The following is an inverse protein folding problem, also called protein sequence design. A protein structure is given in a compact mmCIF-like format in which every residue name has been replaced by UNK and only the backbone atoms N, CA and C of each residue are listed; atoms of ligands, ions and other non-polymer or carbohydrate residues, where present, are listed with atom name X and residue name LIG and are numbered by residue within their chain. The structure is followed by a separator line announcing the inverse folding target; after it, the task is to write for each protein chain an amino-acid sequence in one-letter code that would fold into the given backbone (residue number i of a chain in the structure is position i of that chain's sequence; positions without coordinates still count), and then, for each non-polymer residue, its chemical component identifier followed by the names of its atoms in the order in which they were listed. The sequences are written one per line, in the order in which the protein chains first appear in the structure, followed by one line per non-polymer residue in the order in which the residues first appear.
data_IF_787051804573
#
_entry.id   IF_787051804573
#
_cell.length_a   1.000
_cell.length_b   1.000
_cell.length_c   1.000
_cell.angle_alpha   90.00
_cell.angle_beta   90.00
_cell.angle_gamma   90.00
#
_symmetry.space_group_name_H-M   'P 1'
#
loop_
_entity.id
_entity.type
_entity.pdbx_description
1 polymer ?
#
# COMPACT_ATOMS: atom_id res chain seq x y z
N UNK A 1 -28.70 -28.60 -17.19
CA UNK A 1 -28.21 -28.33 -16.89
C UNK A 1 -28.98 -27.97 -15.42
N UNK A 2 -28.73 -28.53 -14.30
CA UNK A 2 -29.67 -28.29 -13.09
C UNK A 2 -28.61 -27.28 -12.64
N UNK A 3 -29.15 -26.43 -12.01
CA UNK A 3 -28.28 -25.37 -11.11
C UNK A 3 -28.36 -25.74 -10.02
N UNK A 4 -27.33 -26.60 -9.22
CA UNK A 4 -27.00 -27.21 -8.21
C UNK A 4 -26.16 -26.43 -7.62
N UNK A 5 -25.83 -25.55 -7.76
CA UNK A 5 -25.24 -24.09 -7.14
C UNK A 5 -26.25 -23.81 -6.37
N UNK A 6 -27.34 -23.52 -6.20
CA UNK A 6 -27.89 -22.55 -5.39
C UNK A 6 -28.40 -23.42 -4.45
N UNK A 7 -28.13 -24.97 -4.35
CA UNK A 7 -29.06 -25.58 -2.92
C UNK A 7 -28.00 -25.77 -1.63
N UNK A 8 -26.66 -25.61 -2.72
CA UNK A 8 -25.32 -25.73 -1.57
C UNK A 8 -24.94 -24.12 -0.68
N UNK A 9 -25.81 -22.49 -1.07
CA UNK A 9 -25.51 -21.77 -0.41
C UNK A 9 -26.28 -21.63 1.14
N UNK A 10 -25.74 -21.06 1.79
CA UNK A 10 -26.13 -20.75 3.39
C UNK A 10 -27.78 -20.44 2.97
N UNK A 11 -28.62 -20.54 4.31
CA UNK A 11 -29.84 -20.34 4.03
C UNK A 11 -30.10 -19.27 3.17
N UNK A 12 -31.31 -19.16 2.41
CA UNK A 12 -31.24 -17.38 2.17
C UNK A 12 -31.74 -16.52 2.98
N UNK A 13 -32.97 -16.79 3.65
CA UNK A 13 -33.16 -16.26 4.71
C UNK A 13 -31.95 -15.60 5.09
N UNK A 14 -31.30 -15.96 5.55
CA UNK A 14 -30.21 -16.07 6.41
C UNK A 14 -29.22 -14.72 5.77
N UNK A 15 -28.89 -15.08 4.53
CA UNK A 15 -28.32 -14.31 3.90
C UNK A 15 -29.17 -12.83 4.12
N UNK A 16 -30.40 -12.78 3.55
CA UNK A 16 -31.11 -11.61 3.57
C UNK A 16 -31.07 -10.63 5.05
N UNK A 17 -30.89 -11.52 6.05
CA UNK A 17 -31.06 -10.67 7.36
C UNK A 17 -29.89 -10.36 7.53
N UNK A 18 -28.74 -11.02 7.47
CA UNK A 18 -27.20 -10.66 7.21
C UNK A 18 -26.99 -9.70 6.72
N UNK A 19 -27.65 -8.97 5.32
CA UNK A 19 -27.53 -7.92 4.11
C UNK A 19 -28.47 -7.06 4.96
N UNK A 20 -29.37 -7.05 5.19
CA UNK A 20 -29.96 -6.13 5.72
C UNK A 20 -29.68 -5.51 7.79
N UNK A 21 -29.20 -6.26 8.23
CA UNK A 21 -28.06 -5.82 9.09
C UNK A 21 -27.16 -5.08 8.75
N UNK A 22 -26.06 -5.36 7.60
CA UNK A 22 -25.12 -4.83 7.26
C UNK A 22 -25.08 -3.13 6.52
N UNK A 23 -26.68 -3.31 6.08
CA UNK A 23 -27.37 -1.67 5.36
C UNK A 23 -27.31 -0.68 6.36
N UNK A 24 -27.76 -1.51 7.58
CA UNK A 24 -28.06 -0.45 8.85
C UNK A 24 -29.09 0.38 8.45
N UNK A 25 -28.60 1.92 8.87
CA UNK A 25 -29.67 2.98 8.30
C UNK A 25 -29.03 4.16 7.59
N UNK A 26 -28.07 3.05 6.50
CA UNK A 26 -28.37 4.08 5.01
C UNK A 26 -29.03 3.77 4.73
N UNK A 27 -29.67 4.91 3.35
CA UNK A 27 -30.62 5.17 2.43
C UNK A 27 -30.38 3.68 1.07
N UNK A 28 -31.63 3.18 0.87
CA UNK A 28 -31.26 2.26 -0.22
C UNK A 28 -30.94 2.50 -1.72
N UNK A 29 -30.63 4.05 -1.81
CA UNK A 29 -30.51 4.94 -2.89
C UNK A 29 -29.11 4.95 -2.90
N UNK A 30 -28.23 4.98 -1.60
CA UNK A 30 -27.28 5.23 -1.13
C UNK A 30 -26.05 3.59 -1.36
N UNK A 31 -26.77 3.14 -0.38
CA UNK A 31 -26.15 1.72 -0.56
C UNK A 31 -25.94 0.95 -1.56
N UNK A 32 -26.41 0.75 -2.65
CA UNK A 32 -26.22 0.44 -4.03
C UNK A 32 -24.98 0.79 -4.33
N UNK A 33 -24.94 2.17 -4.23
CA UNK A 33 -23.65 2.78 -5.12
C UNK A 33 -22.17 1.97 -4.02
N UNK A 34 -22.27 1.59 -2.69
CA UNK A 34 -21.44 0.66 -1.64
C UNK A 34 -21.07 -0.40 -2.67
N UNK A 35 -22.15 -1.47 -2.48
CA UNK A 35 -22.50 -3.00 -2.73
C UNK A 35 -21.65 -2.79 -4.03
N UNK A 36 -22.26 -2.12 -5.37
CA UNK A 36 -21.77 -2.29 -6.52
C UNK A 36 -20.69 -2.31 -6.85
N UNK A 37 -19.84 -0.88 -6.22
CA UNK A 37 -18.94 -0.05 -5.62
C UNK A 37 -17.59 -1.80 -5.35
N UNK A 38 -18.29 -2.08 -3.95
CA UNK A 38 -17.10 -3.06 -3.78
C UNK A 38 -17.19 -4.46 -4.71
N UNK A 39 -18.45 -4.88 -5.10
CA UNK A 39 -18.30 -5.87 -6.06
C UNK A 39 -17.49 -5.73 -6.92
N UNK A 40 -17.29 -4.61 -7.82
CA UNK A 40 -16.68 -4.35 -8.89
C UNK A 40 -15.19 -4.62 -8.91
N UNK A 41 -14.79 -3.50 -7.76
CA UNK A 41 -13.20 -3.62 -7.35
C UNK A 41 -12.39 -5.13 -6.76
N UNK A 42 -13.53 -5.88 -6.24
CA UNK A 42 -13.39 -7.57 -5.93
C UNK A 42 -13.41 -8.03 -7.76
N UNK A 43 -14.41 -8.15 -8.48
CA UNK A 43 -14.03 -8.20 -9.91
C UNK A 43 -13.02 -8.10 -10.92
N UNK A 44 -12.86 -6.36 -10.46
CA UNK A 44 -11.25 -6.18 -11.02
C UNK A 44 -10.23 -6.88 -10.48
N UNK A 45 -10.15 -6.67 -9.37
CA UNK A 45 -8.80 -7.74 -8.34
C UNK A 45 -8.71 -9.04 -9.06
N UNK A 46 -9.71 -9.66 -8.96
CA UNK A 46 -9.78 -11.30 -9.35
C UNK A 46 -9.22 -11.36 -10.47
N UNK A 47 -10.20 -10.32 -11.64
CA UNK A 47 -9.76 -10.41 -13.00
C UNK A 47 -8.38 -10.22 -13.23
N UNK A 48 -7.95 -9.41 -12.61
CA UNK A 48 -6.60 -8.90 -12.85
C UNK A 48 -5.12 -9.98 -12.33
N UNK A 49 -5.71 -10.35 -11.26
CA UNK A 49 -4.75 -11.65 -10.15
C UNK A 49 -4.65 -12.84 -11.23
N UNK A 50 -5.76 -13.28 -11.37
CA UNK A 50 -5.83 -14.80 -12.61
C UNK A 50 -5.57 -14.20 -13.69
N UNK A 51 -5.24 -13.02 -14.88
CA UNK A 51 -4.01 -12.67 -15.35
C UNK A 51 -2.74 -12.85 -15.30
N UNK A 52 -2.32 -12.17 -14.39
CA UNK A 52 -1.04 -12.10 -14.04
C UNK A 52 -0.33 -13.53 -13.60
N UNK A 53 -1.19 -14.20 -13.05
CA UNK A 53 -0.47 -15.75 -13.00
C UNK A 53 -0.81 -16.51 -13.90
N UNK A 54 -1.39 -16.14 -15.17
CA UNK A 54 -1.11 -16.74 -16.54
C UNK A 54 -0.17 -16.50 -16.98
N UNK A 55 0.41 -14.84 -16.89
CA UNK A 55 1.61 -14.49 -17.98
C UNK A 55 2.66 -14.78 -17.01
N UNK A 56 2.75 -14.78 -15.45
CA UNK A 56 3.72 -15.57 -14.90
C UNK A 56 4.02 -17.12 -15.30
N UNK A 57 2.94 -17.80 -15.27
CA UNK A 57 3.02 -19.50 -15.66
C UNK A 57 4.12 -18.98 -17.40
N UNK A 58 3.44 -18.14 -18.14
CA UNK A 58 3.88 -17.94 -19.59
C UNK A 58 5.82 -18.18 -19.70
N UNK A 59 6.06 -16.51 -18.71
CA UNK A 59 7.32 -16.15 -18.88
C UNK A 59 8.02 -16.68 -17.95
N UNK A 60 7.65 -18.15 -16.77
CA UNK A 60 8.48 -18.46 -16.42
C UNK A 60 8.50 -20.16 -17.18
N UNK A 61 8.04 -20.48 -17.73
CA UNK A 61 8.14 -21.48 -18.46
C UNK A 61 8.99 -21.72 -19.88
N UNK A 62 10.26 -22.64 -19.72
CA UNK A 62 11.01 -22.64 -20.60
C UNK A 62 11.04 -23.39 -22.24
N UNK A 63 9.74 -23.99 -22.15
CA UNK A 63 9.33 -23.64 -23.44
C UNK A 63 8.08 -23.36 -24.32
N UNK A 64 7.87 -21.64 -23.33
CA UNK A 64 7.01 -20.61 -23.88
C UNK A 64 7.93 -19.46 -24.99
N UNK A 65 7.79 -19.16 -25.65
CA UNK A 65 8.14 -18.22 -26.61
C UNK A 65 8.94 -17.11 -26.03
N UNK A 66 7.92 -16.60 -25.17
CA UNK A 66 7.92 -15.17 -24.18
C UNK A 66 8.68 -15.66 -22.69
N UNK A 67 9.40 -16.86 -22.92
CA UNK A 67 10.48 -16.91 -21.58
C UNK A 67 11.20 -16.20 -21.20
N UNK A 68 11.03 -15.48 -19.86
CA UNK A 68 12.19 -14.73 -19.18
C UNK A 68 12.81 -15.37 -18.42
N UNK A 69 14.01 -15.71 -18.74
CA UNK A 69 15.19 -16.42 -17.78
C UNK A 69 16.00 -15.38 -16.69
N UNK A 70 16.01 -14.00 -16.58
CA UNK A 70 15.68 -12.95 -14.94
C UNK A 70 14.35 -12.79 -14.48
N UNK A 71 14.90 -13.00 -13.46
CA UNK A 71 13.51 -12.98 -12.60
C UNK A 71 13.04 -11.42 -12.29
N UNK A 72 13.93 -10.54 -12.33
CA UNK A 72 13.95 -9.19 -12.41
C UNK A 72 12.95 -8.84 -13.54
N UNK A 73 13.63 -8.91 -14.70
CA UNK A 73 12.95 -8.88 -15.95
C UNK A 73 11.62 -9.61 -16.02
N UNK A 74 11.28 -10.30 -15.43
CA UNK A 74 9.72 -11.29 -15.40
C UNK A 74 8.98 -10.01 -14.61
N UNK A 75 9.32 -9.89 -13.79
CA UNK A 75 8.44 -8.91 -12.73
C UNK A 75 8.48 -7.83 -13.29
N UNK A 76 9.19 -6.87 -13.96
CA UNK A 76 9.20 -5.69 -14.80
C UNK A 76 8.26 -6.02 -15.60
N UNK A 77 8.34 -7.16 -16.54
CA UNK A 77 6.83 -7.36 -17.40
C UNK A 77 6.12 -8.09 -16.83
N UNK A 78 5.13 -8.34 -16.55
CA UNK A 78 3.89 -9.03 -15.29
C UNK A 78 3.47 -7.14 -14.93
N UNK A 79 4.53 -6.76 -13.99
CA UNK A 79 3.96 -5.03 -13.79
C UNK A 79 3.80 -4.00 -15.02
N UNK A 80 4.46 -4.29 -16.33
CA UNK A 80 3.49 -3.85 -17.17
C UNK A 80 2.00 -3.87 -17.83
N UNK A 81 1.89 -2.56 -17.82
CA UNK A 81 0.02 -2.63 -18.51
C UNK A 81 0.06 -2.71 -19.66
N UNK A 82 0.75 -2.85 -20.29
CA UNK A 82 -0.06 -3.39 -21.99
C UNK A 82 0.16 -4.70 -22.14
N UNK A 83 0.61 -5.51 -21.38
CA UNK A 83 0.27 -6.96 -21.42
C UNK A 83 -1.39 -7.44 -20.98
N UNK A 84 -1.90 -6.32 -20.17
CA UNK A 84 -2.96 -6.54 -19.37
C UNK A 84 -4.21 -5.82 -20.71
N UNK A 85 -3.66 -5.09 -21.48
CA UNK A 85 -4.72 -4.26 -22.57
C UNK A 85 -5.29 -4.78 -23.48
N UNK A 86 -4.82 -5.81 -23.82
CA UNK A 86 -4.83 -6.96 -25.21
C UNK A 86 -5.74 -8.06 -24.52
N UNK A 87 -5.97 -8.14 -23.57
CA UNK A 87 -7.09 -9.60 -22.61
C UNK A 87 -8.06 -8.79 -22.32
N UNK A 88 -8.72 -7.39 -22.54
CA UNK A 88 -9.15 -6.56 -21.60
C UNK A 88 -9.38 -6.51 -20.17
N UNK A 89 -8.91 -7.10 -19.65
CA UNK A 89 -8.55 -6.82 -18.06
C UNK A 89 -7.72 -5.51 -17.85
N UNK A 90 -8.40 -4.43 -16.86
CA UNK A 90 -8.07 -3.35 -16.10
C UNK A 90 -6.53 -3.84 -14.88
N UNK A 91 -5.57 -3.08 -15.18
CA UNK A 91 -4.33 -3.08 -14.55
C UNK A 91 -4.79 -2.81 -13.32
N UNK A 92 -4.30 -3.41 -12.38
CA UNK A 92 -4.65 -2.68 -10.54
C UNK A 92 -3.18 -2.68 -10.03
N UNK A 93 -3.15 -1.65 -9.71
CA UNK A 93 -2.06 -1.27 -8.68
C UNK A 93 -2.09 -1.65 -7.30
N UNK A 94 -1.08 -2.26 -6.58
CA UNK A 94 -0.83 -2.68 -5.63
C UNK A 94 -1.70 -2.23 -4.20
N UNK A 95 -1.80 -0.59 -4.38
CA UNK A 95 -3.04 -0.22 -3.00
C UNK A 95 -4.48 -0.54 -3.47
N UNK A 96 -4.98 -0.61 -4.61
CA UNK A 96 -5.88 -1.24 -5.10
C UNK A 96 -6.31 -2.57 -5.29
N UNK A 97 -5.76 -3.79 -4.98
CA UNK A 97 -5.52 -4.94 -5.18
C UNK A 97 -6.27 -5.61 -3.72
N UNK A 98 -7.35 -6.87 -3.93
CA UNK A 98 -8.04 -7.19 -2.86
C UNK A 98 -7.65 -7.96 -1.64
N UNK A 99 -6.32 -8.78 -2.43
CA UNK A 99 -5.87 -9.63 -1.24
C UNK A 99 -4.02 -9.42 -1.03
N UNK A 100 -3.95 -8.22 -1.55
CA UNK A 100 -2.67 -7.57 -1.25
C UNK A 100 -2.03 -7.80 -0.16
N UNK A 101 -0.90 -8.06 0.15
CA UNK A 101 -0.44 -7.86 1.38
C UNK A 101 1.13 -7.30 1.09
N UNK A 102 1.05 -5.99 1.80
CA UNK A 102 2.68 -5.14 1.99
C UNK A 102 2.19 -4.11 3.44
N UNK A 103 3.91 -4.49 3.73
CA UNK A 103 4.39 -3.73 5.28
C UNK A 103 2.99 -2.07 4.94
N UNK A 104 3.55 -1.38 3.81
CA UNK A 104 2.95 0.23 3.61
C UNK A 104 2.22 -0.25 4.10
N UNK A 105 0.84 0.86 4.46
CA UNK A 105 -0.22 1.19 4.96
C UNK A 105 -1.18 1.45 4.29
N UNK A 106 -0.34 2.57 3.03
CA UNK A 106 -0.60 2.62 1.92
C UNK A 106 -0.64 2.08 0.73
N UNK A 107 -0.37 0.54 0.80
CA UNK A 107 -0.34 -0.11 -0.21
C UNK A 107 -0.76 -1.58 -0.14
N UNK A 108 -1.30 -1.68 1.11
CA UNK A 108 -2.19 -2.86 1.94
C UNK A 108 -3.31 -3.00 0.99
N UNK A 109 -3.63 -4.21 0.72
CA UNK A 109 -4.77 -4.97 0.19
C UNK A 109 -6.17 -4.35 0.80
N UNK A 110 -7.02 -4.29 -0.28
CA UNK A 110 -8.27 -3.99 0.78
C UNK A 110 -8.70 -4.65 1.93
N UNK A 111 -8.44 -6.14 1.89
CA UNK A 111 -9.40 -6.46 2.68
C UNK A 111 -8.32 -7.07 3.77
N UNK A 112 -6.87 -6.60 3.57
CA UNK A 112 -6.00 -6.93 5.25
C UNK A 112 -6.76 -5.04 6.10
N UNK A 113 -7.10 -4.32 5.15
CA UNK A 113 -7.18 -2.42 5.45
C UNK A 113 -8.94 -2.73 6.05
N UNK A 114 -9.77 -4.05 5.96
CA UNK A 114 -11.05 -3.99 5.89
C UNK A 114 -11.44 -4.02 8.06
N UNK A 115 -10.11 -3.92 8.25
CA UNK A 115 -10.42 -4.25 10.07
C UNK A 115 -9.76 -2.61 10.45
N UNK A 116 -9.42 -1.81 9.63
CA UNK A 116 -8.94 -0.70 10.34
C UNK A 116 -9.79 0.53 9.42
N UNK A 117 -9.55 1.65 10.76
CA UNK A 117 -10.27 2.90 10.53
C UNK A 117 -10.03 3.55 9.15
N UNK A 118 -11.14 4.05 8.30
CA UNK A 118 -11.10 4.71 7.18
C UNK A 118 -11.21 3.86 5.89
N UNK A 119 -11.77 3.01 6.21
CA UNK A 119 -11.64 1.83 5.09
C UNK A 119 -12.76 2.55 3.49
N UNK A 120 -13.35 3.68 4.22
CA UNK A 120 -13.98 4.37 3.03
C UNK A 120 -13.71 5.00 1.88
N UNK A 121 -12.40 5.59 2.68
CA UNK A 121 -11.14 6.64 2.13
C UNK A 121 -10.41 5.69 1.10
N UNK A 122 -10.19 4.74 1.52
CA UNK A 122 -9.39 3.42 0.89
C UNK A 122 -9.82 3.54 0.07
N UNK A 123 -11.09 2.80 -0.01
CA UNK A 123 -11.83 2.49 -1.32
C UNK A 123 -12.03 3.45 -2.33
N UNK A 124 -12.02 4.59 -1.59
CA UNK A 124 -11.83 5.83 -2.84
C UNK A 124 -10.50 6.06 -3.47
N UNK A 125 -9.40 6.18 -3.00
CA UNK A 125 -7.96 5.96 -3.16
C UNK A 125 -7.78 4.72 -4.00
N UNK A 126 -8.38 3.44 -3.81
CA UNK A 126 -7.93 2.21 -4.83
C UNK A 126 -9.09 2.74 -6.05
N UNK A 127 -10.11 3.33 -6.17
CA UNK A 127 -10.92 3.78 -7.17
C UNK A 127 -10.04 4.57 -8.09
N UNK A 128 -9.49 5.98 -7.45
CA UNK A 128 -8.96 6.85 -8.30
C UNK A 128 -7.66 6.33 -8.57
N UNK A 129 -6.49 5.66 -7.87
CA UNK A 129 -5.54 4.21 -8.66
C UNK A 129 -5.90 3.32 -9.59
N UNK A 130 -7.06 3.10 -10.04
CA UNK A 130 -7.04 2.57 -10.99
C UNK A 130 -7.75 3.30 -11.64
N UNK A 131 -8.24 4.40 -12.06
CA UNK A 131 -8.97 5.21 -12.78
C UNK A 131 -7.76 5.88 -13.19
N UNK A 132 -6.89 5.94 -12.44
CA UNK A 132 -5.55 6.94 -12.88
C UNK A 132 -4.58 6.20 -13.69
N UNK A 133 -4.45 4.62 -13.82
CA UNK A 133 -4.08 3.59 -14.45
C UNK A 133 -4.75 3.09 -15.91
N UNK A 134 -6.02 3.40 -15.88
CA UNK A 134 -7.10 3.03 -16.99
C UNK A 134 -8.01 4.06 -17.54
N UNK A 135 -7.53 4.37 -18.31
CA UNK A 135 -8.23 5.50 -18.95
C UNK A 135 -9.76 5.62 -19.32
N UNK A 136 -10.13 4.35 -19.82
CA UNK A 136 -11.64 4.01 -19.93
C UNK A 136 -12.56 3.91 -18.98
N UNK A 137 -11.89 3.74 -17.71
CA UNK A 137 -12.53 3.70 -16.35
C UNK A 137 -12.42 5.29 -15.38
N UNK A 138 -12.18 6.41 -16.60
CA UNK A 138 -12.08 7.59 -15.85
C UNK A 138 -13.73 7.69 -15.27
N UNK A 139 -14.06 7.86 -14.53
CA UNK A 139 -15.65 8.91 -13.97
C UNK A 139 -16.64 7.93 -14.07
N UNK A 140 -15.91 6.87 -14.67
CA UNK A 140 -17.36 5.68 -13.54
C UNK A 140 -17.07 5.50 -12.57
N UNK A 141 -16.40 5.05 -11.67
CA UNK A 141 -16.94 5.16 -10.22
C UNK A 141 -16.73 6.54 -9.60
N UNK A 142 -18.10 6.18 -9.06
CA UNK A 142 -18.58 7.60 -8.20
C UNK A 142 -18.19 7.14 -6.69
N UNK A 143 -17.30 7.86 -6.42
CA UNK A 143 -16.45 8.31 -5.27
C UNK A 143 -17.95 8.55 -3.64
N UNK A 144 -18.19 7.40 -2.74
CA UNK A 144 -18.86 7.35 -1.80
C UNK A 144 -18.39 8.66 -0.74
N UNK A 145 -17.13 8.62 -0.29
CA UNK A 145 -17.23 9.96 1.27
C UNK A 145 -16.86 11.36 0.37
N UNK A 146 -17.34 11.38 -0.63
CA UNK A 146 -17.12 13.19 -1.07
C UNK A 146 -18.34 14.20 -0.15
N UNK A 147 -19.05 13.49 0.41
CA UNK A 147 -20.06 14.45 1.53
C UNK A 147 -19.27 14.64 2.96
N UNK A 148 -18.36 13.75 3.19
CA UNK A 148 -17.74 13.90 4.61
C UNK A 148 -16.52 14.32 4.56
N UNK A 149 -16.55 16.15 4.43
CA UNK A 149 -15.02 16.77 4.96
C UNK A 149 -14.38 15.78 6.19
N UNK A 150 -13.21 14.95 5.78
CA UNK A 150 -12.33 15.15 6.97
C UNK A 150 -11.94 16.10 7.70
N UNK A 151 -11.89 16.02 9.39
CA UNK A 151 -11.63 17.81 9.94
C UNK A 151 -9.80 17.71 9.51
N UNK A 152 -9.65 18.70 8.67
CA UNK A 152 -8.61 18.91 8.27
C UNK A 152 -8.05 19.54 9.89
N UNK A 153 -6.60 18.70 9.68
CA UNK A 153 -5.88 19.05 11.38
C UNK A 153 -5.38 20.35 10.80
N UNK A 154 -6.36 21.31 11.60
CA UNK A 154 -5.68 22.55 12.02
C UNK A 154 -4.41 22.31 12.73
N UNK A 155 -3.01 22.46 12.21
CA UNK A 155 -1.84 23.29 12.49
C UNK A 155 -2.32 24.32 13.16
N UNK A 156 -1.80 24.06 14.62
CA UNK A 156 -2.02 24.99 15.44
C UNK A 156 -0.48 26.11 15.40
N UNK A 157 -1.47 27.31 14.97
CA UNK A 157 -0.42 28.58 14.52
C UNK A 157 -0.42 28.85 16.23
N UNK A 158 0.92 28.72 16.57
CA UNK A 158 1.70 29.39 17.54
C UNK A 158 1.40 30.73 17.86
N UNK A 159 0.71 31.22 18.28
CA UNK A 159 0.48 32.52 18.43
C UNK A 159 1.67 32.96 19.47
N UNK A 160 3.06 33.70 18.94
CA UNK A 160 4.38 34.43 19.96
C UNK A 160 3.56 35.84 19.75
N UNK A 161 2.35 36.60 20.38
CA UNK A 161 2.67 37.66 20.77
C UNK A 161 3.80 37.84 22.10
N UNK A 162 4.23 38.63 21.71
CA UNK A 162 5.39 39.48 22.22
C UNK A 162 4.90 39.96 23.87
N UNK A 163 6.15 40.19 24.90
CA UNK A 163 5.96 40.44 25.38
C UNK A 163 7.19 41.48 26.04
N UNK A 164 7.21 42.59 25.93
CA UNK A 164 8.39 43.46 26.20
C UNK A 164 8.25 43.70 27.78
N UNK A 165 9.39 43.48 28.57
CA UNK A 165 10.33 43.87 29.61
C UNK A 165 11.41 44.47 30.28
N UNK A 166 11.64 45.13 30.15
CA UNK A 166 13.03 46.29 30.05
C UNK A 166 13.25 45.80 31.31
N UNK A 167 14.66 45.94 31.72
CA UNK A 167 15.42 45.98 33.44
C UNK A 167 17.43 45.71 33.00
N UNK A 168 18.23 46.91 32.72
CA UNK A 168 18.95 46.91 33.00
C UNK A 168 19.96 46.13 34.03
N UNK A 169 21.09 45.78 33.70
CA UNK A 169 22.48 45.55 34.59
C UNK A 169 23.59 45.24 33.69
N UNK A 170 24.33 46.29 33.50
CA UNK A 170 25.86 46.61 33.77
C UNK A 170 26.78 45.84 34.32
N UNK A 171 27.78 46.17 33.39
CA UNK A 171 29.10 45.92 33.71
C UNK A 171 29.84 44.65 33.74
N UNK A 172 31.45 45.20 33.00
CA UNK A 172 32.92 45.08 33.41
C UNK A 172 33.06 44.08 31.72
N UNK A 173 33.78 44.69 31.28
CA UNK A 173 34.79 45.48 30.91
C UNK A 173 36.68 43.56 31.11
N UNK A 174 36.98 43.10 30.53
CA UNK A 174 38.54 42.28 30.20
C UNK A 174 38.29 41.52 29.62
N UNK A 175 39.53 41.82 28.66
CA UNK A 175 40.72 41.75 28.23
C UNK A 175 41.35 40.34 27.68
N UNK A 176 41.70 40.15 26.61
CA UNK A 176 43.08 39.31 26.39
C UNK A 176 42.52 38.00 26.07
N UNK A 177 43.69 36.42 25.31
CA UNK A 177 44.20 37.41 23.93
C UNK A 177 44.64 35.89 23.68
N UNK A 178 45.34 35.39 22.90
CA UNK A 178 46.46 34.53 22.56
C UNK A 178 45.89 32.78 22.00
N UNK A 179 45.81 32.71 20.55
CA UNK A 179 46.78 31.86 20.23
C UNK A 179 46.21 30.67 19.81
N UNK A 180 46.58 30.02 18.88
CA UNK A 180 46.22 28.40 18.93
C UNK A 180 47.51 27.52 18.81
N UNK A 181 47.26 26.46 19.30
CA UNK A 181 48.79 25.72 18.94
C UNK A 181 48.04 23.91 19.33
N UNK A 182 48.49 23.51 17.65
CA UNK A 182 48.75 22.31 17.13
C UNK A 182 49.71 21.40 18.02
N UNK A 183 49.07 20.12 18.68
CA UNK A 183 50.87 19.15 18.70
C UNK A 183 49.79 17.64 18.63
N UNK A 184 49.73 17.00 17.49
CA UNK A 184 50.98 16.28 17.21
C UNK A 184 50.99 14.57 17.77
N UNK A 185 51.05 13.49 16.88
CA UNK A 185 52.05 12.65 17.55
C UNK A 185 51.37 11.50 18.26
N UNK A 186 51.77 9.85 17.82
CA UNK A 186 51.17 9.04 16.72
C UNK A 186 51.15 7.97 17.44
N UNK A 187 50.91 7.10 16.42
CA UNK A 187 51.65 5.17 16.39
C UNK A 187 50.85 4.06 17.35
N UNK A 188 50.15 3.37 16.69
CA UNK A 188 50.46 1.74 16.29
C UNK A 188 49.86 1.08 15.88
N UNK A 189 49.41 -0.12 15.44
CA UNK A 189 48.96 -1.19 14.48
C UNK A 189 48.79 -2.08 15.15
N UNK A 190 48.12 -3.16 14.39
CA UNK A 190 47.19 -4.48 14.96
C UNK A 190 47.52 -5.82 15.16
N UNK A 191 47.02 -6.94 15.21
CA UNK A 191 47.08 -8.15 14.82
C UNK A 191 45.81 -9.00 14.47
N UNK A 192 45.83 -9.43 13.20
CA UNK A 192 45.30 -11.09 12.92
C UNK A 192 44.36 -11.85 12.74
N UNK A 193 44.02 -12.12 11.48
CA UNK A 193 43.41 -13.23 11.07
C UNK A 193 43.46 -14.25 11.40
N UNK A 194 42.68 -15.09 12.29
CA UNK A 194 43.22 -16.63 11.78
C UNK A 194 42.09 -17.58 10.88
N UNK A 195 42.24 -18.39 10.21
CA UNK A 195 41.47 -19.19 9.56
C UNK A 195 41.64 -20.13 9.82
N UNK A 196 40.60 -21.63 9.74
CA UNK A 196 40.69 -23.10 9.30
C UNK A 196 39.93 -23.37 11.14
N UNK A 197 38.74 -23.78 10.54
CA UNK A 197 38.68 -25.59 10.43
C UNK A 197 37.64 -26.27 10.98
N UNK A 198 36.84 -26.84 9.83
CA UNK A 198 36.61 -28.09 10.01
C UNK A 198 35.99 -29.07 11.32
N UNK A 199 34.81 -29.46 10.77
CA UNK A 199 34.45 -30.64 11.55
C UNK A 199 33.09 -31.67 11.08
N UNK A 200 33.37 -32.47 10.26
CA UNK A 200 32.58 -33.45 9.78
C UNK A 200 31.96 -33.86 11.11
N UNK A 201 30.85 -34.13 11.22
CA UNK A 201 30.55 -35.35 12.04
C UNK A 201 29.09 -35.96 11.47
N UNK A 202 29.55 -36.94 10.69
CA UNK A 202 28.54 -38.02 10.38
C UNK A 202 27.99 -39.15 11.52
N UNK A 203 26.65 -38.82 11.48
CA UNK A 203 26.03 -39.73 12.80
C UNK A 203 25.20 -40.91 11.84
N UNK A 204 25.01 -41.27 11.83
CA UNK A 204 24.12 -42.58 11.37
C UNK A 204 22.73 -42.92 12.19
#
# INVERSE_FOLDING_TARGET
MSNDYVSDLPDPSALWKSADLLRGSVDAAEYKHLVLGLLFLKYVSESFEQHREKLEAELSDPASDDYIADEDARQEQIEDRDEYQGSNVFFVPLGARWSAESDDPAKLGLLQAASLPGLGQRIDTAFELIEKENETLKGVCRRSTRGRRSPRSVSAASSRRSATSRSSRRARRATTSAGPTSTSSPASPPPRARALASSTRLSR
#
